data_IF_766181393059
#
_entry.id   IF_766181393059
#
_cell.length_a   1.000
_cell.length_b   1.000
_cell.length_c   1.000
_cell.angle_alpha   90.00
_cell.angle_beta   90.00
_cell.angle_gamma   90.00
#
_symmetry.space_group_name_H-M   'P 1'
#
loop_
_entity.id
_entity.type
_entity.pdbx_description
1 polymer ?
#
# COMPACT_ATOMS: atom_id res chain seq x y z
N UNK A 1 2.68 -19.22 -2.91
CA UNK A 1 2.64 -18.59 -3.81
C UNK A 1 3.15 -17.80 -4.16
N UNK A 2 4.26 -17.40 -5.43
CA UNK A 2 4.84 -16.09 -5.44
C UNK A 2 4.20 -14.84 -5.13
N UNK A 3 4.96 -13.65 -4.19
CA UNK A 3 4.30 -12.69 -3.66
C UNK A 3 4.76 -11.80 -4.90
N UNK A 4 4.08 -11.49 -5.74
CA UNK A 4 4.12 -10.31 -6.83
C UNK A 4 4.62 -8.80 -6.33
N UNK A 5 5.81 -8.27 -6.31
CA UNK A 5 5.87 -6.79 -5.94
C UNK A 5 5.90 -6.02 -7.28
N UNK A 6 4.64 -4.93 -6.95
CA UNK A 6 4.56 -3.34 -7.37
C UNK A 6 5.05 -2.78 -7.53
N UNK A 7 5.67 -1.37 -7.95
CA UNK A 7 5.61 -0.29 -7.15
C UNK A 7 5.38 1.00 -8.15
N UNK A 8 4.45 1.74 -7.04
CA UNK A 8 3.52 2.97 -7.97
C UNK A 8 4.26 3.79 -7.10
N UNK A 9 4.05 4.90 -7.92
CA UNK A 9 5.12 6.81 -7.44
C UNK A 9 3.25 7.63 -7.55
N UNK A 10 2.88 7.90 -6.40
CA UNK A 10 1.57 8.28 -6.34
C UNK A 10 1.87 9.99 -6.77
N UNK A 11 2.14 10.51 -6.93
CA UNK A 11 2.36 12.39 -6.94
C UNK A 11 1.27 12.89 -6.01
N UNK A 12 1.73 13.68 -5.09
CA UNK A 12 1.51 14.03 -3.58
C UNK A 12 0.98 15.38 -4.33
N UNK A 13 2.05 16.10 -4.56
CA UNK A 13 2.15 17.83 -5.17
C UNK A 13 3.13 17.83 -6.54
N UNK A 14 3.26 18.56 -7.55
CA UNK A 14 4.12 19.03 -8.51
C UNK A 14 6.02 18.62 -8.05
N UNK A 15 6.34 18.83 -7.48
CA UNK A 15 7.26 18.85 -6.98
C UNK A 15 7.80 17.26 -5.64
N UNK A 16 6.52 16.54 -5.70
CA UNK A 16 6.79 15.43 -4.45
C UNK A 16 5.68 13.81 -4.72
N UNK A 17 6.49 13.29 -4.71
CA UNK A 17 5.83 11.72 -4.74
C UNK A 17 5.62 11.25 -3.82
N UNK A 18 4.69 10.04 -3.73
CA UNK A 18 4.65 9.10 -2.65
C UNK A 18 4.88 7.67 -3.10
N UNK A 19 5.97 7.02 -2.76
CA UNK A 19 6.31 5.59 -3.12
C UNK A 19 5.39 4.62 -2.22
N UNK A 20 4.69 3.90 -3.05
CA UNK A 20 3.66 3.00 -2.66
C UNK A 20 4.17 1.32 -3.56
N UNK A 21 3.98 0.69 -2.62
CA UNK A 21 4.24 -1.10 -2.34
C UNK A 21 3.46 -2.00 -2.26
N UNK A 22 3.02 -2.23 -3.34
CA UNK A 22 2.03 -3.14 -3.34
C UNK A 22 2.88 -4.85 -3.48
N UNK A 23 2.72 -5.83 -2.45
CA UNK A 23 2.72 -6.92 -1.92
C UNK A 23 1.37 -7.64 -2.86
N UNK A 24 1.50 -8.25 -3.78
CA UNK A 24 0.14 -8.94 -4.25
C UNK A 24 0.21 -10.63 -3.86
N UNK A 25 -0.41 -11.13 -3.34
CA UNK A 25 -1.23 -12.53 -2.88
C UNK A 25 -0.52 -13.48 -4.22
N UNK A 26 -1.60 -12.90 -4.98
CA UNK A 26 -2.14 -13.86 -6.38
C UNK A 26 -2.16 -12.60 -7.33
N UNK A 27 -1.06 -12.84 -8.15
CA UNK A 27 -1.07 -11.81 -9.27
C UNK A 27 -2.06 -11.90 -10.33
N UNK A 28 -2.37 -13.37 -10.95
CA UNK A 28 -3.45 -14.12 -11.91
C UNK A 28 -5.08 -12.87 -11.59
N UNK A 29 -5.46 -13.74 -10.25
CA UNK A 29 -6.68 -13.17 -9.35
C UNK A 29 -6.79 -11.59 -9.86
N UNK A 30 -5.33 -10.95 -9.10
CA UNK A 30 -5.63 -9.20 -9.06
C UNK A 30 -5.54 -8.48 -10.47
N UNK A 31 -5.36 -9.44 -11.54
CA UNK A 31 -5.74 -8.78 -12.52
C UNK A 31 -7.00 -9.31 -13.39
N UNK A 32 -7.26 -10.18 -13.37
CA UNK A 32 -8.90 -10.89 -13.79
C UNK A 32 -9.62 -9.55 -12.81
N UNK A 33 -9.54 -9.83 -11.91
CA UNK A 33 -10.36 -9.06 -11.35
C UNK A 33 -9.84 -7.62 -11.50
N UNK A 34 -9.36 -7.06 -12.08
CA UNK A 34 -8.63 -5.30 -12.59
C UNK A 34 -8.85 -4.69 -11.10
N UNK A 35 -8.25 -4.96 -10.23
CA UNK A 35 -8.50 -4.28 -8.81
C UNK A 35 -7.18 -2.86 -8.73
N UNK A 36 -6.62 -2.81 -9.28
CA UNK A 36 -5.94 -1.70 -9.86
C UNK A 36 -5.95 -0.45 -9.21
N UNK A 37 -7.08 0.19 -9.95
CA UNK A 37 -8.44 1.87 -9.45
C UNK A 37 -8.22 1.37 -8.11
N UNK A 38 -9.53 0.29 -7.83
CA UNK A 38 -9.81 -0.22 -6.80
C UNK A 38 -9.09 0.26 -5.30
N UNK A 39 -8.10 -0.53 -5.37
CA UNK A 39 -6.75 -0.70 -4.54
C UNK A 39 -6.29 0.83 -4.46
N UNK A 40 -5.94 1.63 -5.37
CA UNK A 40 -5.40 3.14 -5.16
C UNK A 40 -6.29 3.77 -4.54
N UNK A 41 -8.18 3.34 -4.93
CA UNK A 41 -9.05 4.15 -4.65
C UNK A 41 -9.23 4.37 -2.84
N UNK A 42 -9.29 3.18 -2.67
CA UNK A 42 -9.25 2.45 -0.97
C UNK A 42 -8.30 2.95 -0.24
N UNK A 43 -7.32 3.29 -0.87
CA UNK A 43 -5.96 3.41 0.01
C UNK A 43 -5.88 4.90 -0.21
N UNK A 44 -6.63 6.14 -1.09
CA UNK A 44 -6.48 7.39 -0.65
C UNK A 44 -6.97 7.88 0.19
N UNK A 45 -7.97 7.50 1.34
CA UNK A 45 -8.62 8.30 2.28
C UNK A 45 -7.46 7.71 3.32
N UNK A 46 -6.83 7.00 3.50
CA UNK A 46 -5.76 6.33 4.47
C UNK A 46 -4.22 7.58 4.03
N UNK A 47 -4.14 7.53 2.97
CA UNK A 47 -2.72 8.68 2.25
C UNK A 47 -3.01 9.88 2.87
N UNK A 48 -4.53 10.25 2.60
CA UNK A 48 -4.40 11.97 2.49
C UNK A 48 -4.72 12.21 4.13
N UNK A 49 -5.22 11.47 4.90
CA UNK A 49 -5.34 11.36 6.57
C UNK A 49 -3.72 11.61 7.13
N UNK A 50 -2.88 10.56 6.28
CA UNK A 50 -1.79 10.60 6.99
C UNK A 50 -0.95 11.65 6.41
N UNK A 51 -0.61 12.37 5.16
CA UNK A 51 -0.27 13.29 4.78
C UNK A 51 -0.75 14.82 5.60
N UNK A 52 -2.20 15.10 5.77
CA UNK A 52 -2.50 16.44 6.71
C UNK A 52 -2.68 15.99 8.02
N UNK A 53 -2.55 14.40 8.76
CA UNK A 53 -1.87 14.55 10.15
C UNK A 53 -0.76 14.03 10.26
N UNK A 54 0.20 14.07 9.70
CA UNK A 54 1.84 14.61 9.76
C UNK A 54 1.86 16.05 11.13
N UNK A 55 1.68 15.64 12.00
CA UNK A 55 1.42 16.37 13.59
C UNK A 55 2.65 16.98 13.47
N UNK A 56 2.95 18.92 13.13
CA UNK A 56 3.72 19.46 13.49
C UNK A 56 3.81 19.20 15.09
N UNK A 57 4.80 19.12 16.06
CA UNK A 57 5.16 18.63 17.19
C UNK A 57 5.53 17.19 17.73
N UNK A 58 5.32 16.16 17.24
CA UNK A 58 5.71 14.61 17.61
C UNK A 58 7.39 14.60 17.60
N UNK A 59 7.87 13.96 18.65
CA UNK A 59 9.27 13.67 18.25
C UNK A 59 9.37 12.60 17.42
N UNK A 60 10.31 12.80 16.75
CA UNK A 60 10.88 11.28 15.47
C UNK A 60 10.51 10.03 16.19
N UNK A 61 10.60 9.43 17.43
CA UNK A 61 11.13 8.40 17.89
C UNK A 61 8.93 8.20 17.67
N UNK A 62 8.40 8.93 18.03
CA UNK A 62 7.28 8.63 18.44
C UNK A 62 6.36 8.77 17.15
N UNK A 63 6.84 9.38 16.12
CA UNK A 63 6.54 9.48 14.58
C UNK A 63 6.77 7.86 13.90
N UNK A 64 8.04 7.26 14.14
CA UNK A 64 8.63 5.86 13.55
C UNK A 64 7.63 5.22 14.23
N UNK A 65 7.39 5.03 15.61
CA UNK A 65 6.59 3.74 16.28
C UNK A 65 4.84 4.18 15.74
N UNK A 66 4.29 5.37 15.53
CA UNK A 66 3.29 5.46 14.95
C UNK A 66 2.86 4.86 13.31
N UNK A 67 3.87 5.48 12.59
CA UNK A 67 3.99 4.64 11.20
C UNK A 67 3.95 3.05 11.23
N UNK A 68 4.51 2.38 11.57
CA UNK A 68 4.70 1.38 11.82
C UNK A 68 3.76 0.18 11.99
N UNK A 69 2.32 0.95 12.91
CA UNK A 69 1.32 0.52 12.96
C UNK A 69 0.74 0.00 11.42
N UNK A 70 0.41 -1.29 12.19
CA UNK A 70 -0.37 -1.98 10.87
C UNK A 70 -1.65 -2.11 10.66
N UNK A 71 -1.99 -1.62 9.27
CA UNK A 71 -3.78 -0.73 9.50
C UNK A 71 -4.44 -2.38 8.55
N UNK A 72 -5.53 -2.46 8.72
CA UNK A 72 -6.27 -2.67 8.21
C UNK A 72 -7.29 -2.30 7.09
N UNK A 73 -7.67 -2.79 6.10
CA UNK A 73 -8.86 -2.21 5.35
C UNK A 73 -9.39 -3.58 4.50
N UNK A 74 -10.69 -3.97 5.06
CA UNK A 74 -11.54 -4.60 4.65
C UNK A 74 -12.38 -4.36 3.25
N UNK A 75 -12.55 -4.86 2.09
CA UNK A 75 -13.09 -4.35 0.92
C UNK A 75 -14.17 -5.49 0.53
N UNK A 76 -15.27 -5.69 0.03
CA UNK A 76 -16.25 -6.38 -0.55
C UNK A 76 -15.64 -7.56 -0.97
N UNK A 77 -14.14 -7.25 -2.34
CA UNK A 77 -13.32 -7.56 -3.17
C UNK A 77 -12.24 -8.09 -2.88
N UNK A 78 -11.41 -7.55 -1.98
CA UNK A 78 -10.07 -7.91 -1.52
C UNK A 78 -9.81 -7.04 0.27
N UNK A 79 -9.03 -7.44 0.71
CA UNK A 79 -8.63 -6.88 1.89
C UNK A 79 -7.10 -6.44 1.71
N UNK A 80 -6.75 -5.05 1.79
CA UNK A 80 -5.33 -4.66 2.13
C UNK A 80 -5.21 -4.40 3.79
N UNK A 81 -4.02 -5.10 4.20
CA UNK A 81 -2.57 -4.84 5.16
C UNK A 81 -1.60 -3.69 4.59
N UNK A 82 -1.48 -2.58 5.77
CA UNK A 82 -0.93 -1.62 4.87
C UNK A 82 -0.50 -1.06 6.55
N UNK A 83 0.90 -0.83 6.09
CA UNK A 83 1.60 0.41 6.95
C UNK A 83 2.54 1.61 6.26
N UNK A 84 3.14 2.54 6.90
CA UNK A 84 4.11 3.21 6.50
C UNK A 84 5.32 3.11 6.71
N UNK A 85 6.56 3.23 6.01
CA UNK A 85 7.72 2.92 6.14
C UNK A 85 8.38 4.47 6.69
N UNK A 86 9.22 5.17 7.58
CA UNK A 86 10.56 5.80 7.17
C UNK A 86 11.20 5.29 6.13
N UNK A 87 11.39 6.15 5.44
CA UNK A 87 12.83 6.04 4.20
C UNK A 87 14.59 6.95 5.43
N UNK A 88 15.15 6.13 5.01
CA UNK A 88 16.42 7.29 5.76
C UNK A 88 16.84 7.99 4.56
N UNK A 89 16.74 7.12 3.75
CA UNK A 89 17.24 7.86 2.58
C UNK A 89 16.37 8.72 1.54
N UNK A 90 16.55 10.07 1.30
CA UNK A 90 15.53 10.81 0.16
C UNK A 90 16.26 10.39 -0.94
N UNK A 91 15.13 9.86 -1.68
CA UNK A 91 15.29 9.96 -3.06
C UNK A 91 14.85 10.91 -3.48
N UNK A 92 15.46 10.56 -5.06
CA UNK A 92 15.01 11.85 -6.38
C UNK A 92 14.42 10.63 -7.35
N UNK A 93 13.33 10.95 -8.09
CA UNK A 93 12.64 10.84 -9.69
C UNK A 93 12.95 11.76 -10.31
N UNK A 94 12.94 11.39 -11.78
CA UNK A 94 12.89 12.10 -12.82
C UNK A 94 11.75 11.71 -13.50
N UNK A 95 10.70 12.64 -13.90
CA UNK A 95 9.64 12.48 -14.41
C UNK A 95 9.40 13.53 -15.42
N UNK A 96 8.82 12.52 -16.63
CA UNK A 96 9.08 13.42 -18.05
C UNK A 96 7.31 13.81 -17.79
N UNK A 97 7.55 14.99 -18.10
CA UNK A 97 5.85 15.85 -18.53
C UNK A 97 6.32 16.81 -19.26
N UNK A 98 5.04 16.99 -20.16
CA UNK A 98 5.43 17.44 -21.25
C UNK A 98 6.71 17.62 -22.89
N UNK A 99 6.88 16.77 -22.43
CA UNK A 99 8.41 16.44 -23.16
C UNK A 99 9.86 17.52 -22.65
N UNK A 100 9.58 17.61 -21.04
CA UNK A 100 10.64 18.27 -20.52
C UNK A 100 10.87 17.06 -18.89
N UNK A 101 12.11 17.13 -18.68
CA UNK A 101 12.24 16.00 -17.83
C UNK A 101 12.08 17.24 -16.22
N UNK A 102 11.76 16.75 -15.26
CA UNK A 102 11.64 17.46 -13.76
C UNK A 102 12.23 16.86 -13.00
N UNK A 103 13.22 16.68 -12.15
CA UNK A 103 13.48 16.15 -10.64
C UNK A 103 12.03 16.00 -9.65
N UNK A 104 11.91 14.93 -9.28
CA UNK A 104 10.95 15.06 -8.50
C UNK A 104 11.65 14.70 -7.17
N UNK A 105 10.98 15.03 -5.97
CA UNK A 105 11.50 14.07 -4.40
C UNK A 105 10.56 13.38 -4.16
N UNK A 106 10.85 12.48 -3.59
CA UNK A 106 10.32 11.25 -3.14
C UNK A 106 9.89 11.14 -1.85
N UNK A 107 8.74 11.42 -1.27
CA UNK A 107 8.22 11.73 0.13
C UNK A 107 9.14 10.67 1.30
N UNK A 108 9.49 11.22 2.01
CA UNK A 108 10.46 10.39 3.10
C UNK A 108 9.75 9.06 4.03
N UNK A 109 8.67 8.76 3.16
CA UNK A 109 8.18 7.78 3.91
C UNK A 109 7.54 6.85 2.45
N UNK A 110 7.31 6.01 2.77
CA UNK A 110 6.67 4.95 1.65
C UNK A 110 5.42 3.76 2.23
N UNK A 111 4.86 3.22 1.66
CA UNK A 111 3.63 3.05 2.09
C UNK A 111 3.48 2.00 1.64
N UNK A 112 3.96 0.87 2.18
CA UNK A 112 3.82 -1.09 1.87
C UNK A 112 2.62 -1.17 2.23
N UNK A 113 1.76 -1.80 1.24
CA UNK A 113 0.65 -2.65 1.09
C UNK A 113 0.70 -4.00 0.95
N UNK A 114 -0.32 -5.32 1.31
CA UNK A 114 -0.44 -6.86 1.05
C UNK A 114 -2.00 -6.09 0.57
N UNK A 115 -2.72 -6.52 -0.67
CA UNK A 115 -3.04 -7.19 -1.41
C UNK A 115 -3.72 -8.75 -1.32
N UNK A 116 -5.00 -8.72 -0.81
CA UNK A 116 -5.10 -10.22 -0.36
C UNK A 116 -6.58 -10.74 -0.69
N UNK A 117 -7.00 -11.68 -0.77
CA UNK A 117 -8.23 -11.86 -1.34
C UNK A 117 -9.13 -11.94 0.34
N UNK A 118 -10.44 -11.32 -0.34
CA UNK A 118 -11.49 -11.27 1.08
C UNK A 118 -11.56 -12.81 2.00
N UNK A 119 -11.31 -12.81 2.70
CA UNK A 119 -11.36 -14.24 3.71
C UNK A 119 -12.95 -14.38 3.01
N UNK A 120 -12.97 -15.47 2.05
CA UNK A 120 -13.76 -16.10 2.31
C UNK A 120 -13.83 -17.16 3.36
N UNK A 121 -14.67 -17.39 4.26
CA UNK A 121 -14.73 -17.80 5.28
C UNK A 121 -14.30 -19.13 5.24
N UNK A 122 -13.41 -19.60 6.42
CA UNK A 122 -13.00 -20.68 6.59
C UNK A 122 -14.11 -21.24 7.19
N UNK A 123 -15.33 -22.10 6.37
CA UNK A 123 -16.30 -22.34 7.25
C UNK A 123 -15.84 -23.53 7.81
N UNK A 124 -16.37 -23.84 8.45
CA UNK A 124 -16.24 -24.90 9.95
C UNK A 124 -16.21 -26.44 8.67
N UNK A 125 -16.85 -26.57 7.74
CA UNK A 125 -16.80 -27.52 7.13
C UNK A 125 -15.07 -27.88 6.59
N UNK A 126 -14.23 -26.83 6.61
CA UNK A 126 -12.94 -26.90 5.87
C UNK A 126 -11.67 -27.98 6.73
N UNK A 127 -12.44 -27.64 8.41
CA UNK A 127 -11.45 -28.56 9.35
C UNK A 127 -12.41 -30.20 9.23
N UNK A 128 -12.81 -30.22 9.12
CA UNK A 128 -14.05 -31.81 8.90
C UNK A 128 -13.42 -32.44 8.08
N UNK A 129 -12.99 -31.82 6.50
CA UNK A 129 -12.15 -32.99 5.51
C UNK A 129 -10.93 -33.33 5.31
N UNK A 130 -11.17 -34.63 5.48
CA UNK A 130 -9.62 -35.67 6.14
C UNK A 130 -9.27 -36.25 7.48
N UNK A 131 -9.89 -37.25 8.45
CA UNK A 131 -9.64 -38.59 7.98
C UNK A 131 -10.80 -39.28 7.86
N UNK A 132 -11.69 -39.59 6.74
CA UNK A 132 -12.36 -41.01 6.30
C UNK A 132 -12.26 -41.47 5.45
N UNK A 133 -11.21 -42.83 5.91
CA UNK A 133 -10.73 -43.70 5.27
C UNK A 133 -9.14 -43.99 4.08
#
# INVERSE_FOLDING_TARGET
MPITRKVVHLQITSRMALRVILHIMDQDWYEEQQLYSHVIQALYGSIVRFLVNDKHGLSLAKRRKELENTKSLDQARFRLVYRFLWQETHRAMILRQNKTYNAITVYPFELAVVVDKPNTQKNLESYFVTYAK
#
